data_IF_028535608828
#
_entry.id   IF_028535608828
#
_cell.length_a   1.000
_cell.length_b   1.000
_cell.length_c   1.000
_cell.angle_alpha   90.00
_cell.angle_beta   90.00
_cell.angle_gamma   90.00
#
_symmetry.space_group_name_H-M   'P 1'
#
loop_
_entity.id
_entity.type
_entity.pdbx_description
1 polymer ?
#
# COMPACT_ATOMS: atom_id res chain seq x y z
N UNK A 1 -17.62 -17.30 0.02
CA UNK A 1 -18.41 -16.63 0.91
C UNK A 1 -19.66 -15.82 0.96
N UNK A 2 -18.88 -14.27 0.51
CA UNK A 2 -20.38 -13.26 0.09
C UNK A 2 -21.01 -13.77 -1.11
N UNK A 3 -20.55 -14.76 -1.79
CA UNK A 3 -21.64 -14.94 -2.79
C UNK A 3 -22.83 -16.33 -2.55
N UNK A 4 -22.27 -17.05 -1.45
CA UNK A 4 -23.79 -17.71 -0.40
C UNK A 4 -24.60 -16.50 0.64
N UNK A 5 -24.60 -15.40 0.88
CA UNK A 5 -24.89 -14.50 1.06
C UNK A 5 -25.62 -13.24 0.84
N UNK A 6 -26.92 -13.33 -0.05
CA UNK A 6 -27.05 -12.26 -1.05
C UNK A 6 -27.82 -11.22 -0.22
N UNK A 7 -27.69 -11.43 0.97
CA UNK A 7 -28.25 -9.95 1.95
C UNK A 7 -27.16 -9.31 2.50
N UNK A 8 -25.62 -9.80 2.57
CA UNK A 8 -24.32 -9.55 2.72
C UNK A 8 -24.15 -7.90 2.44
N UNK A 9 -24.43 -7.15 3.25
CA UNK A 9 -24.24 -5.43 3.17
C UNK A 9 -22.71 -5.35 3.37
N UNK A 10 -21.99 -4.89 4.26
CA UNK A 10 -21.24 -5.40 4.88
C UNK A 10 -20.31 -6.16 4.92
N UNK A 11 -18.40 -6.48 3.64
CA UNK A 11 -17.85 -7.21 3.99
C UNK A 11 -16.49 -6.60 4.69
N UNK A 12 -16.44 -6.95 5.41
CA UNK A 12 -15.03 -6.67 6.33
C UNK A 12 -13.88 -7.79 6.87
N UNK A 13 -13.00 -7.97 6.08
CA UNK A 13 -11.64 -8.89 6.06
C UNK A 13 -10.47 -8.14 6.57
N UNK A 14 -10.57 -8.31 8.14
CA UNK A 14 -9.25 -7.57 8.78
C UNK A 14 -7.80 -8.12 8.64
N UNK A 15 -7.77 -8.94 7.72
CA UNK A 15 -6.30 -10.05 8.20
C UNK A 15 -6.04 -10.92 6.67
N UNK A 16 -6.35 -10.38 5.52
CA UNK A 16 -5.94 -11.26 4.72
C UNK A 16 -4.30 -10.81 4.48
N UNK A 17 -3.48 -11.88 5.38
CA UNK A 17 -2.24 -11.97 5.74
C UNK A 17 -1.63 -12.01 4.37
N UNK A 18 -1.49 -10.74 3.33
CA UNK A 18 -0.01 -10.75 2.25
C UNK A 18 1.47 -11.34 2.54
N UNK A 19 1.25 -10.57 4.07
CA UNK A 19 3.24 -11.38 4.46
C UNK A 19 3.89 -10.22 4.08
N UNK A 20 4.40 -9.30 4.89
CA UNK A 20 5.88 -8.57 4.77
C UNK A 20 6.53 -9.20 5.65
N UNK A 21 7.36 -9.65 5.10
CA UNK A 21 8.94 -10.14 6.01
C UNK A 21 9.24 -9.64 7.21
N UNK A 22 8.93 -9.90 8.53
CA UNK A 22 9.03 -9.14 9.58
C UNK A 22 11.13 -9.15 9.43
N UNK A 23 11.43 -8.13 9.76
CA UNK A 23 13.03 -8.44 9.96
C UNK A 23 13.61 -8.61 10.99
N UNK A 24 13.29 -10.01 11.28
CA UNK A 24 14.34 -10.71 12.33
C UNK A 24 15.42 -10.89 12.13
N UNK A 25 16.60 -10.25 13.37
CA UNK A 25 17.94 -10.67 13.11
C UNK A 25 18.45 -11.98 13.48
N UNK A 26 17.48 -13.12 13.90
CA UNK A 26 17.56 -14.57 14.22
C UNK A 26 17.82 -15.33 12.84
N UNK A 27 18.17 -16.07 12.69
CA UNK A 27 18.19 -16.87 11.22
C UNK A 27 16.97 -18.01 11.31
N UNK A 28 16.65 -18.25 12.50
CA UNK A 28 15.58 -19.36 13.09
C UNK A 28 14.16 -18.69 12.81
N UNK A 29 14.36 -17.13 13.62
CA UNK A 29 13.47 -16.35 13.14
C UNK A 29 12.53 -16.03 11.64
N UNK A 30 14.14 -15.73 10.88
CA UNK A 30 13.11 -15.62 9.52
C UNK A 30 13.01 -16.92 9.16
N UNK A 31 13.67 -18.10 8.96
CA UNK A 31 12.80 -19.44 8.56
C UNK A 31 11.83 -19.60 8.66
N UNK A 32 11.43 -19.31 10.07
CA UNK A 32 10.30 -19.65 10.34
C UNK A 32 8.78 -18.76 9.93
N UNK A 33 9.21 -17.90 9.67
CA UNK A 33 8.10 -16.68 9.60
C UNK A 33 8.36 -16.41 7.96
N UNK A 34 9.19 -17.03 7.40
CA UNK A 34 9.35 -16.37 5.97
C UNK A 34 7.83 -16.34 4.99
N UNK A 35 7.43 -15.24 4.60
CA UNK A 35 6.63 -15.30 3.74
C UNK A 35 7.11 -15.60 2.27
N UNK A 36 6.62 -16.45 1.79
CA UNK A 36 6.95 -17.28 0.33
C UNK A 36 6.32 -15.97 -0.45
N UNK A 37 7.36 -15.70 -1.48
CA UNK A 37 6.37 -14.83 -3.08
C UNK A 37 6.01 -15.37 -3.81
N UNK A 38 6.29 -16.96 -4.05
CA UNK A 38 5.06 -17.44 -4.90
C UNK A 38 4.17 -17.55 -4.46
N UNK A 39 3.33 -18.05 -3.58
CA UNK A 39 2.48 -18.21 -2.86
C UNK A 39 1.77 -16.92 -2.38
N UNK A 40 2.55 -15.99 -1.86
CA UNK A 40 1.64 -14.39 -2.14
C UNK A 40 1.47 -13.75 -3.97
N UNK A 41 2.09 -14.27 -4.85
CA UNK A 41 1.73 -13.51 -6.16
C UNK A 41 0.56 -14.53 -6.14
N UNK A 42 0.59 -15.75 -6.27
CA UNK A 42 -0.44 -16.59 -6.68
C UNK A 42 -1.69 -16.74 -5.80
N UNK A 43 -1.76 -16.03 -5.06
CA UNK A 43 -2.69 -15.35 -4.01
C UNK A 43 -3.76 -13.80 -4.39
N UNK A 44 -3.13 -13.07 -4.61
CA UNK A 44 -3.49 -11.79 -5.28
C UNK A 44 -4.21 -12.68 -6.86
N UNK A 45 -3.68 -13.39 -7.58
CA UNK A 45 -4.29 -13.60 -8.67
C UNK A 45 -5.30 -14.33 -8.79
N UNK A 46 -5.21 -15.24 -7.22
CA UNK A 46 -6.91 -15.93 -7.41
C UNK A 46 -7.78 -15.14 -6.51
N UNK A 47 -7.16 -14.63 -6.16
CA UNK A 47 -8.39 -13.64 -5.28
C UNK A 47 -8.90 -12.53 -6.31
N UNK A 48 -8.42 -11.70 -7.41
CA UNK A 48 -8.60 -11.03 -8.64
C UNK A 48 -9.77 -11.77 -9.14
N UNK A 49 -8.89 -12.89 -10.03
CA UNK A 49 -9.62 -13.94 -10.10
C UNK A 49 -11.16 -14.01 -9.60
N UNK A 50 -11.59 -14.18 -7.97
CA UNK A 50 -12.61 -14.24 -7.39
C UNK A 50 -13.39 -13.34 -7.78
N UNK A 51 -12.68 -12.41 -7.50
CA UNK A 51 -13.48 -10.63 -7.17
C UNK A 51 -14.17 -10.96 -8.38
N UNK A 52 -13.65 -10.93 -9.83
CA UNK A 52 -14.13 -11.24 -10.78
C UNK A 52 -15.64 -11.83 -10.51
N UNK A 53 -15.75 -12.90 -10.18
CA UNK A 53 -16.83 -13.74 -9.91
C UNK A 53 -17.68 -13.77 -9.36
N UNK A 54 -17.28 -12.68 -8.43
CA UNK A 54 -18.49 -12.19 -6.74
C UNK A 54 -19.38 -10.89 -7.55
N UNK A 55 -18.64 -10.21 -8.64
CA UNK A 55 -19.40 -9.26 -8.80
C UNK A 55 -20.68 -9.24 -9.39
N UNK A 56 -20.87 -10.56 -9.50
CA UNK A 56 -22.60 -11.11 -9.71
C UNK A 56 -23.58 -11.68 -8.84
N UNK A 57 -24.68 -10.34 -8.29
CA UNK A 57 -25.24 -10.74 -7.66
C UNK A 57 -25.30 -10.95 -5.74
N UNK A 58 -24.33 -10.14 -5.54
CA UNK A 58 -24.03 -9.61 -3.98
C UNK A 58 -24.28 -8.20 -3.71
N UNK A 59 -25.44 -8.24 -2.93
CA UNK A 59 -25.95 -6.77 -2.76
C UNK A 59 -24.93 -5.67 -1.68
N UNK A 60 -23.17 -6.06 -2.04
CA UNK A 60 -22.83 -5.36 -1.16
C UNK A 60 -21.91 -3.92 -0.86
N UNK A 61 -22.63 -3.29 -0.34
CA UNK A 61 -22.31 -1.85 -0.04
C UNK A 61 -21.40 -1.02 0.44
N UNK A 62 -20.42 -1.93 1.47
CA UNK A 62 -19.53 -1.52 2.24
C UNK A 62 -18.44 -2.72 2.29
N UNK A 63 -17.47 -1.96 1.87
CA UNK A 63 -16.15 -3.24 1.53
C UNK A 63 -14.73 -2.94 3.13
N UNK A 64 -14.46 -3.42 3.75
CA UNK A 64 -12.95 -3.19 4.69
C UNK A 64 -12.20 -4.13 4.19
N UNK A 65 -11.45 -4.17 3.54
CA UNK A 65 -10.10 -5.22 2.76
C UNK A 65 -8.93 -4.80 3.73
N UNK A 66 -7.71 -5.52 4.65
CA UNK A 66 -6.81 -5.43 5.07
C UNK A 66 -5.73 -6.15 4.60
N UNK A 67 -4.59 -6.01 3.93
CA UNK A 67 -4.21 -7.14 3.90
C UNK A 67 -2.88 -6.86 4.16
N UNK A 68 -3.60 -6.58 6.01
CA UNK A 68 -1.86 -7.29 6.91
C UNK A 68 -2.44 -5.72 8.36
N UNK A 69 -1.45 -5.71 9.15
CA UNK A 69 -1.78 -5.05 10.33
C UNK A 69 -0.94 -3.43 9.80
N UNK A 70 -1.47 -2.35 10.34
CA UNK A 70 -0.97 -1.33 10.20
C UNK A 70 0.97 -1.33 10.73
N UNK A 71 1.17 -2.29 11.78
CA UNK A 71 2.65 -2.49 12.02
C UNK A 71 3.05 -3.12 11.13
N UNK A 72 2.53 -4.04 10.65
CA UNK A 72 3.43 -4.79 9.67
C UNK A 72 3.90 -3.99 8.59
N UNK A 73 3.14 -3.17 7.97
CA UNK A 73 3.23 -2.45 6.76
C UNK A 73 4.13 -1.31 6.80
N UNK A 74 4.16 -0.65 8.10
CA UNK A 74 5.46 0.54 8.76
C UNK A 74 6.69 -0.10 8.69
N UNK A 75 6.99 -1.39 9.57
CA UNK A 75 7.93 -1.77 9.97
C UNK A 75 8.38 -3.50 9.16
N UNK A 76 8.57 -2.31 7.33
CA UNK A 76 9.34 -3.49 6.97
C UNK A 76 11.06 -2.99 6.69
N UNK A 77 12.08 -4.34 6.32
CA UNK A 77 13.32 -3.31 5.69
C UNK A 77 13.09 -3.08 4.37
N UNK A 78 13.42 -1.95 4.62
CA UNK A 78 13.20 -1.33 2.78
C UNK A 78 14.57 -1.48 2.21
N UNK A 79 15.48 -2.07 3.05
CA UNK A 79 16.82 -2.25 2.15
C UNK A 79 17.11 -3.52 1.22
N UNK A 80 15.99 -4.35 1.81
CA UNK A 80 15.83 -5.56 1.09
C UNK A 80 15.08 -5.64 -0.09
N UNK A 81 15.35 -5.55 -1.35
CA UNK A 81 14.30 -5.99 -2.76
C UNK A 81 12.80 -6.91 -2.54
N UNK A 82 12.13 -6.21 -3.09
CA UNK A 82 10.85 -6.83 -3.13
C UNK A 82 10.40 -7.34 -4.33
N UNK A 83 10.00 -9.07 -4.36
CA UNK A 83 9.45 -9.78 -5.32
C UNK A 83 8.33 -8.75 -6.40
N UNK A 84 8.46 -8.57 -7.60
CA UNK A 84 7.74 -8.76 -8.58
C UNK A 84 6.47 -9.33 -8.92
N UNK A 85 5.14 -8.78 -7.96
CA UNK A 85 3.94 -9.37 -7.97
C UNK A 85 3.07 -9.32 -9.33
N UNK A 86 3.52 -8.74 -10.42
CA UNK A 86 2.81 -8.80 -11.13
C UNK A 86 3.28 -9.19 -12.55
N UNK A 87 4.58 -9.79 -12.36
CA UNK A 87 5.66 -10.08 -13.54
C UNK A 87 5.37 -9.46 -14.80
N UNK A 88 5.26 -10.23 -15.76
CA UNK A 88 4.63 -9.51 -17.11
C UNK A 88 3.68 -9.07 -17.76
N UNK A 89 2.54 -8.68 -16.71
CA UNK A 89 1.43 -7.98 -16.56
C UNK A 89 1.66 -6.19 -16.24
N UNK A 90 1.45 -5.61 -17.45
CA UNK A 90 0.97 -4.18 -16.89
C UNK A 90 0.39 -3.63 -16.01
N UNK A 91 -0.55 -4.77 -15.23
CA UNK A 91 -1.18 -3.93 -14.10
C UNK A 91 -1.16 -4.98 -13.14
N UNK A 92 -1.43 -4.54 -11.85
CA UNK A 92 -2.13 -5.26 -10.98
C UNK A 92 -3.14 -5.88 -11.19
N UNK A 93 -3.18 -7.59 -10.94
CA UNK A 93 -4.70 -7.91 -11.10
C UNK A 93 -5.62 -7.53 -10.02
N UNK A 94 -4.75 -7.70 -9.05
CA UNK A 94 -5.71 -7.21 -7.51
C UNK A 94 -6.40 -5.89 -7.29
N UNK A 95 -5.24 -4.86 -7.62
CA UNK A 95 -5.89 -3.85 -7.41
C UNK A 95 -7.06 -3.10 -8.72
N UNK A 96 -6.89 -3.93 -10.05
CA UNK A 96 -7.78 -3.57 -11.04
C UNK A 96 -9.36 -4.45 -10.56
N UNK A 97 -9.15 -5.61 -10.17
CA UNK A 97 -10.27 -6.38 -9.63
C UNK A 97 -11.09 -5.69 -8.47
N UNK A 98 -10.36 -5.12 -7.89
CA UNK A 98 -10.79 -4.01 -6.39
C UNK A 98 -11.59 -3.11 -7.28
N UNK A 99 -10.97 -2.30 -8.04
CA UNK A 99 -11.42 -1.66 -9.00
C UNK A 99 -12.85 -1.36 -9.31
N UNK A 100 -12.54 -2.71 -10.16
CA UNK A 100 -14.52 -3.00 -11.06
C UNK A 100 -14.89 -3.33 -9.55
N UNK A 101 -14.83 -4.16 -8.51
CA UNK A 101 -16.02 -4.53 -8.01
C UNK A 101 -16.35 -3.34 -7.02
N UNK A 102 -15.34 -2.19 -6.78
CA UNK A 102 -15.70 -1.52 -5.34
C UNK A 102 -16.65 -0.24 -6.09
N UNK A 103 -17.18 -0.15 -7.89
CA UNK A 103 -18.11 0.59 -8.87
C UNK A 103 -19.92 0.96 -8.02
N UNK A 104 -19.78 -0.23 -7.31
CA UNK A 104 -21.13 -0.37 -6.83
C UNK A 104 -20.91 -0.20 -5.05
N UNK A 105 -20.24 -0.06 -4.63
CA UNK A 105 -20.30 0.44 -3.14
C UNK A 105 -20.72 1.59 -2.54
N UNK A 106 -21.29 2.15 -1.25
CA UNK A 106 -21.31 3.19 -0.60
C UNK A 106 -19.92 3.26 0.34
N UNK A 107 -19.26 2.67 0.59
CA UNK A 107 -18.08 2.83 1.16
C UNK A 107 -16.98 1.70 0.95
N UNK A 108 -15.98 2.18 0.92
CA UNK A 108 -14.79 1.35 0.65
C UNK A 108 -13.48 1.93 1.42
N UNK A 109 -12.79 1.18 2.15
CA UNK A 109 -11.68 0.92 2.70
C UNK A 109 -10.80 0.11 2.55
N UNK A 110 -9.30 0.28 1.68
CA UNK A 110 -8.59 -0.97 1.67
C UNK A 110 -6.96 -0.27 2.39
N UNK A 111 -6.44 -1.25 2.76
CA UNK A 111 -5.03 -0.93 3.82
C UNK A 111 -3.85 -2.21 2.62
N UNK A 112 -2.99 -1.60 2.00
CA UNK A 112 -2.61 -2.77 1.03
C UNK A 112 -1.53 -2.66 0.17
N UNK A 113 -0.42 -3.13 -0.78
CA UNK A 113 0.26 -3.43 -1.55
C UNK A 113 -0.50 -3.16 -3.05
N UNK A 114 -0.64 -1.62 -3.39
CA UNK A 114 -1.69 -1.39 -4.85
C UNK A 114 -0.50 -0.54 -5.13
N UNK A 115 -1.46 -0.11 -6.63
CA UNK A 115 -0.88 0.28 -8.03
C UNK A 115 -1.58 1.84 -8.19
N UNK A 116 -1.70 2.24 -9.43
CA UNK A 116 -2.84 3.51 -10.12
C UNK A 116 -3.50 2.87 -10.49
N UNK A 117 -3.84 1.05 -10.83
CA UNK A 117 -4.85 0.58 -11.46
C UNK A 117 -6.09 0.24 -10.78
N UNK A 118 -6.08 0.45 -9.24
CA UNK A 118 -6.40 0.48 -8.16
C UNK A 118 -8.14 1.92 -8.40
N UNK A 119 -7.81 2.65 -9.26
CA UNK A 119 -8.38 3.73 -9.40
C UNK A 119 -8.33 4.04 -11.08
N UNK A 120 -7.87 3.50 -11.69
CA UNK A 120 -7.90 4.28 -12.99
C UNK A 120 -7.10 2.92 -14.24
N UNK A 121 -8.03 2.54 -15.24
CA UNK A 121 -7.74 1.32 -16.14
C UNK A 121 -5.84 1.72 -16.85
N UNK A 122 -5.32 1.07 -16.63
CA UNK A 122 -4.04 1.12 -17.41
C UNK A 122 -4.40 1.49 -19.23
N UNK A 123 -3.76 1.94 -19.78
CA UNK A 123 -4.17 2.65 -21.27
C UNK A 123 -4.16 1.31 -22.08
N UNK A 124 -3.61 0.29 -21.68
CA UNK A 124 -3.77 -1.44 -22.53
C UNK A 124 -5.24 -2.01 -21.89
N UNK A 125 -5.68 -1.67 -20.89
CA UNK A 125 -6.81 -2.01 -20.60
C UNK A 125 -7.90 -1.54 -21.07
N UNK A 126 -8.34 -2.57 -22.21
CA UNK A 126 -9.55 -2.20 -22.84
C UNK A 126 -11.00 -2.30 -21.70
N UNK A 127 -11.97 -1.59 -21.35
CA UNK A 127 -13.13 -1.54 -21.45
C UNK A 127 -14.01 -0.20 -20.79
N UNK A 128 -14.72 -0.08 -20.22
CA UNK A 128 -15.36 1.25 -19.87
C UNK A 128 -14.99 1.91 -18.59
N UNK A 129 -15.07 3.41 -19.27
CA UNK A 129 -14.54 3.96 -18.25
C UNK A 129 -15.09 3.98 -16.30
N UNK A 130 -14.25 3.85 -15.89
CA UNK A 130 -14.52 3.60 -14.13
C UNK A 130 -15.56 4.29 -13.68
N UNK A 131 -16.71 4.75 -13.17
CA UNK A 131 -18.05 5.11 -12.55
C UNK A 131 -18.12 4.44 -11.28
N UNK A 132 -18.32 5.16 -10.02
CA UNK A 132 -19.32 5.28 -9.04
C UNK A 132 -19.96 5.87 -8.67
N UNK A 133 -20.72 5.34 -9.28
CA UNK A 133 -22.50 6.69 -8.84
C UNK A 133 -22.96 6.61 -7.96
N UNK A 134 -22.48 5.92 -6.36
CA UNK A 134 -23.31 5.59 -5.28
C UNK A 134 -21.80 5.71 -4.05
N UNK A 135 -20.56 5.77 -4.09
CA UNK A 135 -19.52 5.92 -3.28
C UNK A 135 -19.51 7.02 -2.69
N UNK A 136 -19.28 6.99 -1.17
CA UNK A 136 -19.68 8.31 -0.18
C UNK A 136 -18.25 8.22 0.14
N UNK A 137 -17.84 7.57 0.74
CA UNK A 137 -16.59 7.26 1.61
C UNK A 137 -15.56 6.32 1.10
N UNK A 138 -14.44 7.00 0.85
CA UNK A 138 -13.10 6.37 0.00
C UNK A 138 -11.80 6.38 1.26
N UNK A 139 -11.25 5.51 1.98
CA UNK A 139 -9.77 5.30 2.43
C UNK A 139 -9.29 4.43 1.81
N UNK A 140 -7.95 4.79 1.31
CA UNK A 140 -6.73 3.88 0.73
C UNK A 140 -5.28 4.13 1.52
N UNK A 141 -4.97 3.16 2.68
CA UNK A 141 -3.99 3.03 3.23
C UNK A 141 -3.07 2.21 2.30
N UNK A 142 -2.69 2.62 1.27
CA UNK A 142 -1.16 2.37 0.35
C UNK A 142 0.34 1.83 1.04
N UNK A 143 0.44 0.75 0.85
CA UNK A 143 2.14 0.14 0.90
C UNK A 143 3.27 1.28 0.31
N UNK A 144 4.24 1.64 1.12
CA UNK A 144 5.65 2.81 0.30
C UNK A 144 6.08 1.56 -0.78
N UNK A 145 5.66 0.43 -1.11
CA UNK A 145 5.97 -0.30 -2.55
C UNK A 145 4.78 -0.91 -3.43
N UNK A 146 5.21 -0.71 -4.65
CA UNK A 146 3.99 -0.74 -5.56
C UNK A 146 4.09 -2.44 -5.42
N UNK A 147 2.84 -3.22 -6.08
CA UNK A 147 3.42 -4.40 -6.42
C UNK A 147 4.04 -5.34 -7.43
N UNK A 148 4.50 -4.36 -8.47
CA UNK A 148 5.62 -4.92 -9.15
C UNK A 148 6.99 -4.64 -8.25
N UNK A 149 7.03 -4.21 -6.87
CA UNK A 149 7.88 -4.36 -6.29
C UNK A 149 9.17 -3.01 -6.41
N UNK A 150 8.64 -2.58 -6.82
CA UNK A 150 9.49 -0.70 -6.94
C UNK A 150 8.48 0.03 -5.88
N UNK A 151 9.34 0.87 -5.38
CA UNK A 151 8.80 2.14 -4.41
C UNK A 151 8.63 3.12 -4.84
N UNK A 152 7.72 3.66 -4.48
CA UNK A 152 7.17 5.51 -4.09
C UNK A 152 7.67 6.18 -3.61
N UNK A 153 8.96 5.57 -2.54
CA UNK A 153 10.05 6.63 -1.98
C UNK A 153 11.29 6.05 -2.19
N UNK A 154 12.19 7.15 -2.19
CA UNK A 154 13.75 6.42 -2.39
C UNK A 154 13.88 7.40 -1.21
N UNK A 155 15.35 6.62 -0.92
CA UNK A 155 16.13 7.08 0.39
C UNK A 155 16.67 8.23 0.56
N UNK A 156 18.05 8.33 0.92
CA UNK A 156 18.39 9.68 0.57
C UNK A 156 19.65 10.30 0.32
N UNK A 157 20.16 8.50 -0.64
CA UNK A 157 20.80 8.62 -1.31
C UNK A 157 20.83 8.19 -2.82
N UNK A 158 19.46 8.35 -2.90
CA UNK A 158 18.47 7.87 -3.98
C UNK A 158 18.10 6.38 -4.30
N UNK A 159 18.69 5.48 -3.05
CA UNK A 159 17.94 4.23 -2.93
C UNK A 159 16.51 4.15 -3.63
N UNK A 160 16.01 3.03 -4.46
CA UNK A 160 14.93 3.02 -5.19
C UNK A 160 14.11 2.94 -5.90
N UNK A 161 15.36 4.33 -6.78
CA UNK A 161 14.75 5.28 -7.77
C UNK A 161 14.37 4.14 -8.83
N UNK A 162 15.50 3.55 -9.24
CA UNK A 162 15.81 2.90 -10.04
C UNK A 162 15.54 0.92 -9.90
N UNK A 163 14.98 1.00 -8.70
CA UNK A 163 15.10 -0.56 -8.05
C UNK A 163 13.31 -1.00 -8.75
N UNK A 164 13.97 -2.53 -9.36
CA UNK A 164 12.94 -3.09 -10.14
C UNK A 164 12.77 -4.07 -9.23
N UNK A 165 11.31 -5.05 -9.44
CA UNK A 165 11.01 -6.33 -8.35
C UNK A 165 11.68 -7.29 -8.72
N UNK A 166 12.26 -8.12 -7.93
CA UNK A 166 12.83 -9.55 -8.36
C UNK A 166 11.83 -10.50 -8.94
N UNK A 167 12.15 -10.77 -9.94
CA UNK A 167 11.55 -12.21 -10.37
C UNK A 167 10.91 -13.49 -9.57
N UNK A 168 9.86 -14.07 -9.37
CA UNK A 168 9.86 -15.02 -8.74
C UNK A 168 9.88 -16.19 -9.37
N UNK A 169 10.88 -16.86 -9.06
CA UNK A 169 11.12 -18.40 -9.34
C UNK A 169 10.80 -19.30 -9.20
N UNK A 170 10.70 -20.81 -8.90
CA UNK A 170 10.77 -22.18 -8.24
C UNK A 170 11.27 -21.91 -6.35
N UNK A 171 12.77 -21.26 -6.80
CA UNK A 171 13.00 -21.21 -4.93
C UNK A 171 12.30 -20.29 -4.04
N UNK A 172 11.23 -19.73 -4.84
CA UNK A 172 10.33 -18.56 -4.03
C UNK A 172 9.34 -19.01 -3.78
N UNK A 173 9.03 -21.09 -3.97
CA UNK A 173 8.00 -21.71 -3.22
C UNK A 173 8.90 -22.42 -2.38
N UNK A 174 7.74 -22.40 -1.36
CA UNK A 174 8.55 -23.20 0.00
C UNK A 174 8.41 -24.83 -0.55
N UNK A 175 9.34 -25.29 -0.05
CA UNK A 175 10.02 -26.79 -0.28
C UNK A 175 8.68 -27.74 -0.23
N UNK A 176 9.06 -28.77 -0.48
CA UNK A 176 8.11 -29.80 -0.59
C UNK A 176 8.36 -30.61 0.14
N UNK A 177 10.26 -30.93 0.74
CA UNK A 177 11.58 -31.78 1.37
C UNK A 177 10.94 -30.43 2.58
N UNK A 178 11.17 -31.65 3.83
CA UNK A 178 11.64 -31.22 5.23
C UNK A 178 13.31 -30.60 4.72
N UNK A 179 13.37 -29.35 5.12
CA UNK A 179 14.99 -29.11 5.14
C UNK A 179 15.63 -29.30 6.67
N UNK A 180 17.15 -29.23 6.73
CA UNK A 180 17.86 -28.60 7.73
C UNK A 180 17.12 -27.16 8.71
N UNK A 181 16.88 -27.53 9.55
CA UNK A 181 16.54 -26.53 10.68
C UNK A 181 15.12 -26.40 10.44
N UNK A 182 13.99 -27.13 10.04
CA UNK A 182 12.45 -27.53 10.67
C UNK A 182 12.54 -27.86 11.54
N UNK A 183 13.42 -28.88 12.39
CA UNK A 183 13.36 -29.45 13.85
C UNK A 183 13.17 -28.38 14.75
N UNK A 184 12.75 -28.73 15.35
CA UNK A 184 12.77 -27.97 16.86
C UNK A 184 12.50 -26.07 17.15
N UNK A 185 11.38 -25.65 17.15
CA UNK A 185 11.32 -24.21 17.71
C UNK A 185 11.29 -24.34 19.27
N UNK A 186 12.69 -23.88 19.89
CA UNK A 186 12.57 -24.29 21.37
C UNK A 186 12.27 -22.76 21.80
N UNK A 187 11.29 -23.05 22.41
CA UNK A 187 10.48 -21.81 23.20
C UNK A 187 11.75 -20.64 23.75
N UNK A 188 12.86 -21.29 24.31
CA UNK A 188 14.16 -20.13 25.16
C UNK A 188 14.48 -19.92 24.58
N UNK A 189 14.65 -20.07 22.59
CA UNK A 189 15.20 -19.44 21.17
C UNK A 189 14.23 -18.08 21.05
N UNK A 190 13.34 -18.21 21.14
CA UNK A 190 11.99 -17.41 20.70
C UNK A 190 12.11 -15.86 21.94
N UNK A 191 13.47 -15.49 21.97
CA UNK A 191 13.36 -14.43 22.85
C UNK A 191 12.40 -13.17 21.47
N UNK A 192 11.32 -12.80 21.78
CA UNK A 192 11.26 -11.70 20.95
C UNK A 192 12.25 -10.16 20.42
N UNK A 193 13.32 -10.70 19.93
CA UNK A 193 14.62 -9.80 20.25
C UNK A 193 15.20 -9.65 19.20
N UNK A 194 15.68 -7.89 19.04
CA UNK A 194 15.70 -7.67 18.06
C UNK A 194 15.16 -7.42 16.79
N UNK A 195 14.05 -7.05 16.36
CA UNK A 195 13.38 -6.17 14.73
C UNK A 195 14.47 -5.30 15.14
N UNK A 196 15.42 -4.51 13.77
CA UNK A 196 15.89 -3.60 13.53
C UNK A 196 15.58 -3.11 11.75
N UNK A 197 14.77 -3.24 11.57
CA UNK A 197 14.02 -2.47 9.84
C UNK A 197 14.60 -1.27 9.39
N UNK A 198 15.70 -1.41 8.44
CA UNK A 198 15.74 -0.28 7.96
C UNK A 198 14.65 0.34 6.88
N UNK A 199 14.68 1.18 7.70
CA UNK A 199 13.19 2.24 6.98
C UNK A 199 14.16 3.30 6.73
N UNK A 200 14.47 3.96 5.62
CA UNK A 200 15.01 5.24 5.27
C UNK A 200 14.38 5.69 4.03
N UNK A 201 13.22 5.23 2.91
CA UNK A 201 12.19 6.28 2.09
C UNK A 201 11.24 6.71 2.26
N UNK A 202 11.86 7.94 2.73
CA UNK A 202 10.64 9.28 2.63
C UNK A 202 10.99 10.29 1.71
N UNK A 203 11.80 9.86 0.56
CA UNK A 203 11.23 11.29 0.01
C UNK A 203 10.46 10.81 -1.45
N UNK A 204 9.87 11.31 -1.93
CA UNK A 204 8.83 10.76 -2.87
C UNK A 204 9.55 10.90 -3.91
N UNK A 205 9.33 9.42 -4.73
CA UNK A 205 9.75 9.23 -6.43
C UNK A 205 8.53 9.77 -6.91
N UNK A 206 8.86 11.15 -7.90
CA UNK A 206 7.67 11.69 -8.72
C UNK A 206 7.17 10.93 -9.29
N UNK A 207 7.82 10.63 -10.43
CA UNK A 207 6.95 9.50 -11.48
C UNK A 207 6.28 8.65 -11.21
N UNK A 208 6.17 8.17 -9.98
CA UNK A 208 5.74 6.87 -9.19
C UNK A 208 4.26 6.98 -8.50
N UNK A 209 5.02 8.28 -7.58
CA UNK A 209 3.88 8.97 -7.05
C UNK A 209 2.88 9.47 -7.58
N UNK A 210 2.89 10.32 -8.63
CA UNK A 210 2.29 10.92 -9.73
C UNK A 210 1.10 10.25 -10.57
N UNK A 211 2.17 9.09 -11.09
CA UNK A 211 1.34 8.51 -11.30
C UNK A 211 0.02 7.54 -10.21
N UNK A 212 0.15 7.01 -9.63
CA UNK A 212 -0.70 7.06 -8.53
C UNK A 212 -1.75 7.77 -8.22
N UNK A 213 -1.15 9.14 -7.47
CA UNK A 213 -2.43 10.36 -7.42
C UNK A 213 -2.96 10.95 -8.67
N UNK A 214 -2.58 11.12 -9.70
CA UNK A 214 -3.00 10.95 -10.94
C UNK A 214 -4.00 10.57 -11.18
N UNK A 215 -3.99 9.20 -10.90
CA UNK A 215 -5.13 7.91 -11.19
C UNK A 215 -6.15 8.25 -10.24
N UNK A 216 -5.75 8.27 -8.63
CA UNK A 216 -6.89 9.01 -7.82
C UNK A 216 -7.40 10.19 -8.20
N UNK A 217 -6.84 11.43 -8.73
CA UNK A 217 -7.53 12.40 -9.27
C UNK A 217 -8.62 12.31 -9.72
N UNK A 218 -8.15 11.42 -11.24
CA UNK A 218 -9.22 10.83 -12.17
C UNK A 218 -10.27 9.89 -11.60
N UNK A 219 -10.16 9.48 -10.62
CA UNK A 219 -11.24 7.91 -10.21
C UNK A 219 -12.19 9.61 -9.32
N UNK A 220 -11.79 10.87 -8.94
CA UNK A 220 -12.41 11.79 -8.08
C UNK A 220 -13.69 12.34 -9.00
N UNK A 221 -13.05 12.31 -10.19
CA UNK A 221 -13.93 13.07 -11.18
C UNK A 221 -14.94 12.18 -11.67
N UNK A 222 -15.41 10.82 -11.47
CA UNK A 222 -16.07 10.29 -11.65
C UNK A 222 -17.07 9.34 -9.94
N UNK A 223 -16.48 10.10 -9.22
CA UNK A 223 -17.50 9.98 -7.73
C UNK A 223 -18.50 10.79 -7.43
N UNK A 224 -19.46 11.09 -8.01
CA UNK A 224 -20.68 12.47 -8.07
C UNK A 224 -21.59 12.60 -6.56
N UNK A 225 -21.01 10.89 -5.43
CA UNK A 225 -21.93 11.55 -4.55
C UNK A 225 -21.00 11.12 -3.48
N UNK A 226 -19.47 11.63 -3.81
CA UNK A 226 -18.34 11.57 -2.92
C UNK A 226 -18.27 12.61 -1.79
N UNK A 227 -18.13 11.94 -0.54
CA UNK A 227 -18.36 13.06 0.40
C UNK A 227 -16.90 13.04 1.29
N UNK A 228 -16.03 11.86 1.49
CA UNK A 228 -14.98 12.13 1.55
C UNK A 228 -13.86 10.80 1.01
N UNK A 229 -12.79 11.28 0.33
CA UNK A 229 -12.19 10.42 -0.35
C UNK A 229 -10.58 11.02 0.09
N UNK A 230 -9.57 9.74 0.83
CA UNK A 230 -8.18 9.72 1.25
C UNK A 230 -7.43 8.68 0.66
N UNK A 231 -5.96 8.59 0.33
CA UNK A 231 -4.86 8.37 -0.71
C UNK A 231 -3.90 8.53 0.66
N UNK A 232 -3.22 7.68 1.48
CA UNK A 232 -2.21 8.10 2.19
C UNK A 232 -1.63 6.73 2.32
N UNK A 233 0.12 6.96 2.66
CA UNK A 233 0.21 5.85 3.52
C UNK A 233 1.19 6.40 4.80
N UNK A 234 2.30 5.71 5.30
CA UNK A 234 2.62 6.36 6.46
C UNK A 234 3.99 5.99 6.51
N UNK A 235 4.79 6.66 6.72
CA UNK A 235 6.59 6.88 6.55
C UNK A 235 6.84 6.94 7.65
N UNK A 236 7.91 6.03 8.14
CA UNK A 236 8.65 6.03 8.94
C UNK A 236 10.10 6.26 8.84
N UNK A 237 11.35 6.88 9.64
CA UNK A 237 12.35 6.85 9.30
C UNK A 237 13.04 6.18 10.56
N UNK A 238 13.72 4.91 10.45
CA UNK A 238 14.86 4.28 11.32
C UNK A 238 15.86 3.91 10.41
N UNK A 239 17.30 3.98 10.53
CA UNK A 239 18.30 3.71 9.43
C UNK A 239 19.25 3.02 10.36
N UNK A 240 20.35 2.00 10.09
CA UNK A 240 21.46 1.91 10.91
C UNK A 240 22.53 2.28 10.17
N UNK A 241 22.35 2.55 9.27
CA UNK A 241 23.42 3.72 8.31
C UNK A 241 23.59 4.87 8.91
N UNK A 242 24.43 5.20 10.08
CA UNK A 242 24.63 6.91 10.27
C UNK A 242 24.99 7.94 9.33
N UNK A 243 26.05 7.58 7.91
CA UNK A 243 25.74 8.11 7.11
C UNK A 243 24.48 9.28 6.34
N UNK A 244 23.48 7.92 6.26
CA UNK A 244 21.94 8.62 6.34
C UNK A 244 21.40 9.16 6.98
N UNK A 245 21.89 8.99 8.39
CA UNK A 245 21.43 10.10 9.72
C UNK A 245 21.62 11.11 9.62
N UNK A 246 23.17 11.46 9.16
CA UNK A 246 23.78 12.73 8.81
C UNK A 246 23.43 13.34 7.55
N UNK A 247 23.05 12.63 6.85
CA UNK A 247 22.61 13.51 5.38
C UNK A 247 21.22 14.22 5.96
N UNK A 248 20.68 13.83 7.19
CA UNK A 248 19.18 14.41 7.41
C UNK A 248 19.19 15.15 8.67
N UNK A 249 20.19 15.76 8.85
CA UNK A 249 20.82 16.36 10.36
C UNK A 249 20.14 15.80 11.40
N UNK A 250 19.77 14.59 10.90
CA UNK A 250 18.99 14.18 12.67
C UNK A 250 20.16 13.62 13.83
N UNK A 251 21.29 14.00 13.93
CA UNK A 251 22.09 13.28 14.68
C UNK A 251 22.05 13.70 16.01
N UNK A 252 21.34 15.18 15.83
CA UNK A 252 20.83 15.41 17.69
C UNK A 252 19.70 14.82 17.97
N UNK A 253 18.90 14.14 17.05
CA UNK A 253 17.42 13.31 17.68
C UNK A 253 17.96 11.50 17.45
N UNK A 254 18.90 11.27 18.32
CA UNK A 254 19.49 10.02 18.90
C UNK A 254 17.75 9.80 19.42
N UNK A 255 17.10 9.37 18.43
CA UNK A 255 15.43 9.03 19.36
C UNK A 255 16.19 7.32 20.39
N UNK A 256 16.20 7.92 21.90
CA UNK A 256 16.48 6.84 22.25
C UNK A 256 15.66 5.46 22.00
N UNK A 257 16.67 4.38 21.83
CA UNK A 257 16.08 3.57 21.51
C UNK A 257 15.02 2.88 22.44
N UNK A 258 14.94 3.27 23.80
CA UNK A 258 14.21 3.10 24.73
C UNK A 258 12.87 4.13 25.39
N UNK A 259 11.63 3.88 25.07
CA UNK A 259 10.89 4.71 25.83
C UNK A 259 9.85 5.50 24.40
N UNK A 260 9.97 5.58 23.52
CA UNK A 260 9.02 5.93 22.35
C UNK A 260 8.47 4.76 21.70
N UNK A 261 7.08 5.33 21.68
CA UNK A 261 6.50 3.74 20.96
C UNK A 261 6.79 4.03 19.41
N UNK A 262 6.68 2.93 19.12
CA UNK A 262 7.11 3.08 17.19
C UNK A 262 6.57 4.17 16.53
N UNK A 263 5.01 4.15 17.23
CA UNK A 263 4.15 4.67 16.36
C UNK A 263 4.17 6.25 16.39
N UNK A 264 5.28 6.87 17.36
CA UNK A 264 5.60 8.70 17.80
C UNK A 264 6.25 9.31 16.77
N UNK A 265 6.74 8.35 16.05
CA UNK A 265 7.70 9.08 14.71
C UNK A 265 7.07 8.73 13.31
N UNK A 266 5.94 8.43 13.22
CA UNK A 266 5.37 7.63 12.13
C UNK A 266 4.21 9.02 11.28
N UNK A 267 4.87 9.61 10.57
CA UNK A 267 4.16 10.79 9.76
C UNK A 267 2.95 9.89 8.62
N UNK A 268 1.74 10.37 8.70
CA UNK A 268 1.10 10.30 7.45
C UNK A 268 1.54 11.00 6.47
N UNK A 269 1.71 10.44 5.32
CA UNK A 269 1.97 10.76 3.75
C UNK A 269 0.81 10.74 2.66
N UNK A 270 0.04 12.08 2.15
CA UNK A 270 -0.81 11.65 1.17
C UNK A 270 -1.79 12.88 1.47
N UNK A 271 -2.74 12.39 0.67
CA UNK A 271 -4.18 13.44 0.21
C UNK A 271 -5.59 12.78 0.92
N UNK A 272 -6.57 14.12 0.80
CA UNK A 272 -7.63 13.57 1.71
C UNK A 272 -8.30 15.02 1.23
N UNK A 273 -9.22 14.52 0.58
CA UNK A 273 -10.57 15.22 -0.24
C UNK A 273 -11.63 15.41 0.60
N UNK A 274 -12.01 16.39 1.02
CA UNK A 274 -13.65 16.75 1.28
C UNK A 274 -14.46 17.25 0.58
N UNK A 275 -15.43 16.87 0.16
CA UNK A 275 -16.49 17.36 -0.46
C UNK A 275 -17.32 18.45 0.30
N UNK A 276 -17.76 19.32 -0.24
CA UNK A 276 -18.48 20.83 0.09
C UNK A 276 -18.90 21.84 -0.96
N UNK A 277 -20.48 22.31 -0.81
CA UNK A 277 -21.04 22.70 -2.16
C UNK A 277 -19.91 24.01 -2.09
N UNK A 278 -19.81 24.85 -0.89
CA UNK A 278 -18.94 25.78 -0.82
C UNK A 278 -17.32 25.58 -0.45
N UNK A 279 -17.22 24.45 0.20
CA UNK A 279 -16.13 24.32 1.08
C UNK A 279 -15.42 23.34 0.94
N UNK A 280 -15.49 22.34 -0.38
CA UNK A 280 -14.82 21.71 -0.79
C UNK A 280 -13.18 21.84 -0.52
N UNK A 281 -12.59 20.99 -0.16
CA UNK A 281 -11.15 20.83 0.05
C UNK A 281 -9.99 20.13 0.18
N UNK A 282 -9.02 20.02 -0.42
CA UNK A 282 -7.76 19.39 -0.28
C UNK A 282 -6.86 19.30 0.65
N UNK A 283 -6.82 18.75 1.53
CA UNK A 283 -5.86 18.26 2.35
C UNK A 283 -4.88 17.93 2.26
N UNK A 284 -3.30 18.49 1.78
CA UNK A 284 -2.17 18.39 1.44
C UNK A 284 -1.30 17.88 2.36
N UNK A 285 -1.17 16.58 2.50
CA UNK A 285 -0.27 16.43 4.29
C UNK A 285 1.25 15.54 3.27
N UNK A 286 1.54 16.41 2.53
CA UNK A 286 2.81 15.55 1.97
C UNK A 286 4.31 16.31 2.46
N UNK A 287 4.23 17.23 3.47
CA UNK A 287 5.01 18.33 4.07
C UNK A 287 5.88 19.45 2.56
N UNK A 288 6.66 18.95 2.06
CA UNK A 288 7.82 20.10 1.76
C UNK A 288 7.43 19.66 -0.27
N UNK A 289 6.96 18.42 -0.44
CA UNK A 289 6.56 17.92 -1.56
C UNK A 289 5.81 18.99 -2.53
N UNK A 290 6.16 18.68 -3.98
CA UNK A 290 5.20 19.77 -4.42
C UNK A 290 5.11 18.87 -5.40
N UNK A 291 3.28 18.63 -6.46
CA UNK A 291 2.92 17.80 -7.40
C UNK A 291 3.72 18.81 -8.65
N UNK A 292 3.94 17.71 -9.89
CA UNK A 292 3.65 18.61 -11.48
C UNK A 292 2.08 18.95 -11.33
N UNK A 293 2.61 20.31 -13.04
CA UNK A 293 1.76 20.94 -13.00
C UNK A 293 0.29 20.19 -13.70
N UNK A 294 0.85 19.32 -14.36
CA UNK A 294 -0.12 17.93 -14.64
C UNK A 294 -1.13 17.54 -13.89
N UNK A 295 -0.22 17.45 -12.66
CA UNK A 295 -1.28 16.45 -11.54
C UNK A 295 -1.63 17.73 -10.98
N UNK A 296 -1.48 19.11 -10.57
CA UNK A 296 -2.19 20.06 -10.39
C UNK A 296 -3.51 20.75 -11.27
N UNK A 297 -3.25 20.39 -12.27
CA UNK A 297 -4.39 21.06 -13.57
C UNK A 297 -5.48 19.29 -12.74
N UNK A 298 -5.09 18.34 -12.95
CA UNK A 298 -5.98 17.32 -12.62
C UNK A 298 -6.98 17.52 -11.12
N UNK A 299 -6.22 17.70 -10.22
CA UNK A 299 -6.74 17.90 -8.72
C UNK A 299 -7.56 19.21 -8.51
N UNK A 300 -7.13 20.27 -9.45
CA UNK A 300 -8.05 21.68 -10.06
C UNK A 300 -9.00 21.37 -10.53
N UNK A 301 -9.40 20.08 -10.89
CA UNK A 301 -11.29 20.09 -11.61
C UNK A 301 -12.02 19.64 -10.25
N UNK A 302 -11.43 19.05 -8.96
CA UNK A 302 -12.03 19.19 -8.07
C UNK A 302 -12.40 20.29 -7.09
N UNK A 303 -10.98 20.50 -6.73
CA UNK A 303 -10.64 21.52 -5.69
C UNK A 303 -9.71 22.87 -6.41
N UNK A 304 -10.04 23.52 -6.65
CA UNK A 304 -9.05 24.84 -7.04
C UNK A 304 -8.05 25.09 -6.01
N UNK A 305 -6.87 24.90 -6.26
CA UNK A 305 -5.64 25.23 -5.90
C UNK A 305 -5.73 26.38 -4.48
N UNK A 306 -6.04 27.51 -4.88
CA UNK A 306 -6.35 28.32 -3.67
C UNK A 306 -7.42 27.57 -2.52
N UNK A 307 -7.97 26.63 -2.50
CA UNK A 307 -8.72 25.73 -1.81
C UNK A 307 -7.86 24.55 -0.84
N UNK A 308 -6.44 24.58 -1.20
CA UNK A 308 -6.08 23.22 -1.06
C UNK A 308 -5.54 24.21 0.08
N UNK A 309 -5.30 23.05 1.33
CA UNK A 309 -4.99 23.10 2.78
C UNK A 309 -3.67 22.20 3.14
N UNK A 310 -2.19 22.80 3.07
CA UNK A 310 -0.72 22.52 3.08
C UNK A 310 -0.63 21.96 4.59
N UNK A 311 -0.47 20.77 5.23
CA UNK A 311 -0.24 20.35 6.31
C UNK A 311 1.08 20.09 6.64
#
# INVERSE_FOLDING_TARGET
MASKMPGLMTLDVKYLFEGMQYPYTAEVNRHHSRVWEGPRRDGRWDAAAMMVRLGVGVALKNLVIRFGTLGAMVQLDQGVALPDLVMSLTSDPLSAALRVYSQNLFTWEVLGVVDQTLFWPGEDEGGSMPFWPRLRILKVIFHSAAPSGRWYFEGPKGEGRTDEGFKIEDRHYPPVEKQEGDDEWDDQSGQYENTSPNMFRTKPIDGEVESLLGAFAKALDVMPVLESGELFTFLHFESSDESCVRSLGLERIRVPRMGILSWDIVCRWGLRFVAGEADARLEWHVGKWRPSRDLVRLLSRMVPEEQWIYM
#
